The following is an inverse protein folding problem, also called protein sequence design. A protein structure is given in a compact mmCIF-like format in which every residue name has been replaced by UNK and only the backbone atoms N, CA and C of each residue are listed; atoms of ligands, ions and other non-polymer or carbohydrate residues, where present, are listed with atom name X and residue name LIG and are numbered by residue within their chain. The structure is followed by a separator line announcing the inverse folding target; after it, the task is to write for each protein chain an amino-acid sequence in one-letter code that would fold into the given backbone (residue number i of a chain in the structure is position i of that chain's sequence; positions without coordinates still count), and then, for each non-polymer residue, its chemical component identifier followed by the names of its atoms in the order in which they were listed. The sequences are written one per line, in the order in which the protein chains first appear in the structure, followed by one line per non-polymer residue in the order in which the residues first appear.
data_IF_832064485343
#
_entry.id   IF_832064485343
#
_cell.length_a   1.000
_cell.length_b   1.000
_cell.length_c   1.000
_cell.angle_alpha   90.00
_cell.angle_beta   90.00
_cell.angle_gamma   90.00
#
_symmetry.space_group_name_H-M   'P 1'
#
loop_
_entity.id
_entity.type
_entity.pdbx_description
1 polymer ?
#
# COMPACT_ATOMS: atom_id res chain seq x y z
N UNK A 1 23.89 -49.81 -14.82
CA UNK A 1 23.47 -49.33 -13.31
C UNK A 1 24.96 -48.84 -13.29
N UNK A 2 23.99 -47.75 -12.30
CA UNK A 2 24.50 -46.80 -11.50
C UNK A 2 24.14 -46.04 -10.60
N UNK A 3 24.41 -45.78 -9.51
CA UNK A 3 23.17 -45.32 -8.67
C UNK A 3 23.11 -44.20 -8.73
N UNK A 4 21.55 -43.90 -8.20
CA UNK A 4 20.88 -42.37 -7.96
C UNK A 4 21.77 -41.28 -7.04
N UNK A 5 21.90 -40.46 -7.78
CA UNK A 5 22.13 -38.59 -6.80
C UNK A 5 20.66 -38.53 -6.11
N UNK A 6 20.50 -39.36 -5.30
CA UNK A 6 19.57 -38.58 -3.83
C UNK A 6 20.04 -37.45 -3.50
N UNK A 7 20.47 -36.63 -4.49
CA UNK A 7 20.58 -35.38 -3.03
C UNK A 7 19.50 -34.64 -3.27
N UNK A 8 18.66 -34.83 -2.33
CA UNK A 8 18.15 -34.43 -1.27
C UNK A 8 18.55 -32.84 -1.11
N UNK A 9 18.61 -32.09 -1.54
CA UNK A 9 18.74 -30.70 -1.88
C UNK A 9 18.10 -29.71 -0.58
N UNK A 10 19.09 -29.90 0.56
CA UNK A 10 18.50 -29.12 1.50
C UNK A 10 17.97 -27.31 1.27
N UNK A 11 16.95 -27.33 1.91
CA UNK A 11 16.18 -26.11 1.02
C UNK A 11 17.49 -24.44 1.05
N UNK A 12 17.83 -24.31 -0.04
CA UNK A 12 18.63 -23.03 -0.06
C UNK A 12 18.11 -22.24 0.66
N UNK A 13 19.25 -21.47 1.04
CA UNK A 13 18.91 -20.43 2.36
C UNK A 13 18.35 -19.31 1.35
N UNK A 14 17.00 -19.33 1.93
CA UNK A 14 15.45 -18.43 0.98
C UNK A 14 16.61 -17.18 0.92
N UNK A 15 16.28 -16.31 -0.36
CA UNK A 15 16.52 -15.48 -0.89
C UNK A 15 16.32 -14.13 0.02
N UNK A 16 17.21 -12.85 -0.26
CA UNK A 16 17.27 -12.51 1.22
C UNK A 16 16.66 -12.33 2.58
N UNK A 17 17.09 -13.19 2.88
CA UNK A 17 16.54 -14.00 4.38
C UNK A 17 16.56 -12.66 5.61
N UNK A 18 17.19 -11.17 5.30
CA UNK A 18 17.09 -10.26 6.22
C UNK A 18 16.45 -9.21 6.09
N UNK A 19 15.59 -9.01 4.40
CA UNK A 19 14.85 -8.36 3.79
C UNK A 19 13.44 -7.80 4.58
N UNK A 20 13.71 -6.94 5.70
CA UNK A 20 12.18 -7.07 6.21
C UNK A 20 11.20 -5.36 5.87
N UNK A 21 11.54 -4.14 5.27
CA UNK A 21 11.78 -2.98 4.89
C UNK A 21 12.22 -2.59 3.87
N UNK A 22 12.28 -3.36 2.40
CA UNK A 22 12.67 -3.15 1.12
C UNK A 22 11.93 -1.67 0.75
N UNK A 23 12.53 -0.83 0.16
CA UNK A 23 12.03 0.56 -0.50
C UNK A 23 12.30 0.28 -1.95
N UNK A 24 11.45 0.56 -2.58
CA UNK A 24 11.11 0.08 -4.52
C UNK A 24 10.10 1.55 -4.93
N UNK A 25 10.95 2.47 -4.98
CA UNK A 25 9.82 3.56 -5.04
C UNK A 25 10.56 3.50 -6.87
N UNK A 26 11.01 3.05 -7.78
CA UNK A 26 11.58 3.05 -8.89
C UNK A 26 11.29 2.23 -9.97
N UNK A 27 10.39 1.25 -9.36
CA UNK A 27 10.27 -0.44 -9.87
C UNK A 27 8.73 -0.18 -10.42
N UNK A 28 8.80 -1.31 -11.31
CA UNK A 28 7.33 -1.83 -12.04
C UNK A 28 6.74 -2.09 -11.11
N UNK A 29 5.38 -2.56 -11.49
CA UNK A 29 4.45 -3.30 -11.26
C UNK A 29 4.94 -4.93 -10.30
N UNK A 30 5.60 -5.02 -12.38
CA UNK A 30 6.06 -6.94 -12.21
C UNK A 30 6.91 -7.18 -10.71
N UNK A 31 7.85 -6.33 -11.05
CA UNK A 31 9.50 -6.22 -10.44
C UNK A 31 9.02 -6.25 -8.78
N UNK A 32 8.25 -5.19 -8.29
CA UNK A 32 7.45 -5.29 -7.07
C UNK A 32 6.72 -6.85 -6.88
N UNK A 33 6.09 -7.41 -7.21
CA UNK A 33 5.41 -8.48 -7.26
C UNK A 33 5.94 -9.73 -7.33
N UNK A 34 7.30 -9.41 -7.99
CA UNK A 34 8.39 -10.87 -7.85
C UNK A 34 9.20 -10.71 -6.64
N UNK A 35 8.99 -9.49 -6.41
CA UNK A 35 9.94 -9.36 -4.35
C UNK A 35 8.82 -9.41 -3.44
N UNK A 36 7.51 -9.17 -4.13
CA UNK A 36 6.80 -9.55 -2.66
C UNK A 36 6.22 -11.40 -2.69
N UNK A 37 6.36 -11.45 -4.05
CA UNK A 37 6.24 -13.13 -3.83
C UNK A 37 7.61 -14.26 -3.41
N UNK A 38 8.94 -13.67 -3.57
CA UNK A 38 9.80 -13.92 -2.99
C UNK A 38 10.13 -13.58 -1.70
N UNK A 39 10.08 -12.56 -0.91
CA UNK A 39 10.03 -11.95 0.25
C UNK A 39 8.94 -12.38 1.40
N UNK A 40 7.63 -12.23 0.40
CA UNK A 40 6.34 -11.58 1.25
C UNK A 40 6.29 -12.04 2.53
N UNK A 41 6.00 -13.21 3.12
CA UNK A 41 5.83 -14.10 4.60
C UNK A 41 6.77 -13.46 5.82
N UNK A 42 7.98 -12.11 5.43
CA UNK A 42 9.14 -11.38 6.25
C UNK A 42 9.46 -10.17 6.17
N UNK A 43 8.57 -9.48 5.60
CA UNK A 43 8.15 -7.74 5.25
C UNK A 43 7.73 -7.81 6.23
N UNK A 44 7.95 -6.66 7.26
CA UNK A 44 7.07 -5.58 7.99
C UNK A 44 7.11 -4.69 7.49
N UNK A 45 7.91 -3.79 6.83
CA UNK A 45 7.54 -2.72 6.42
C UNK A 45 7.93 -2.49 4.57
N UNK A 46 6.88 -2.17 3.48
CA UNK A 46 7.08 -2.01 2.48
C UNK A 46 6.91 -0.40 2.15
N UNK A 47 7.90 -0.06 1.39
CA UNK A 47 7.54 1.19 0.46
C UNK A 47 7.56 1.37 -1.14
N UNK A 48 6.46 1.35 -1.50
CA UNK A 48 6.28 1.79 -3.25
C UNK A 48 5.57 3.29 -3.65
N UNK A 49 6.23 3.23 -4.92
CA UNK A 49 5.72 4.13 -5.43
C UNK A 49 4.28 4.43 -6.51
N UNK A 50 3.32 5.31 -6.23
CA UNK A 50 2.42 5.41 -6.65
C UNK A 50 1.86 6.28 -8.12
N UNK A 51 1.53 6.17 -9.55
CA UNK A 51 1.53 4.67 -9.79
C UNK A 51 3.15 4.09 -9.79
N UNK A 52 3.50 2.98 -9.96
CA UNK A 52 4.55 2.26 -10.44
C UNK A 52 4.93 2.46 -11.71
N UNK A 53 6.31 2.40 -12.16
CA UNK A 53 7.52 3.15 -13.19
C UNK A 53 6.92 2.00 -14.18
N UNK A 54 7.16 2.68 -15.73
CA UNK A 54 6.87 1.77 -16.59
C UNK A 54 5.41 0.76 -16.85
N UNK A 55 4.74 1.05 -15.68
CA UNK A 55 3.56 0.52 -15.96
C UNK A 55 2.29 0.84 -17.05
N UNK A 56 2.93 1.65 -18.40
CA UNK A 56 2.14 1.88 -19.85
C UNK A 56 3.29 1.05 -20.43
N UNK A 57 4.29 0.73 -20.79
CA UNK A 57 4.94 0.65 -21.25
C UNK A 57 5.09 -0.91 -21.71
N UNK A 58 4.65 -1.67 -20.81
CA UNK A 58 5.48 -3.45 -20.75
C UNK A 58 3.86 -3.77 -21.03
N UNK A 59 2.78 -3.95 -21.60
CA UNK A 59 1.91 -4.85 -22.40
C UNK A 59 2.34 -5.83 -23.12
N UNK A 60 3.50 -6.49 -22.50
CA UNK A 60 3.81 -8.04 -22.99
C UNK A 60 2.57 -8.68 -23.75
N UNK A 61 2.81 -9.06 -25.07
CA UNK A 61 1.81 -9.78 -25.15
C UNK A 61 1.86 -11.25 -24.74
N UNK A 62 0.98 -11.89 -23.73
CA UNK A 62 1.47 -12.67 -23.05
C UNK A 62 0.02 -13.26 -22.72
N UNK A 63 -0.59 -14.55 -22.87
CA UNK A 63 -1.13 -15.82 -22.91
C UNK A 63 -2.67 -15.20 -21.73
N UNK A 64 -3.83 -14.86 -22.60
CA UNK A 64 -5.19 -14.91 -22.31
C UNK A 64 -5.59 -15.88 -20.89
N UNK A 65 -4.76 -16.74 -20.72
CA UNK A 65 -5.05 -17.59 -19.31
C UNK A 65 -4.55 -16.85 -18.17
N UNK A 66 -3.54 -16.06 -17.83
CA UNK A 66 -3.07 -15.40 -16.61
C UNK A 66 -4.13 -14.32 -16.11
N UNK A 67 -4.75 -14.36 -15.37
CA UNK A 67 -5.75 -13.51 -14.74
C UNK A 67 -4.81 -12.34 -14.46
N UNK A 68 -4.45 -10.86 -14.65
CA UNK A 68 -4.09 -10.17 -14.60
C UNK A 68 -4.31 -9.38 -13.21
N UNK A 69 -3.52 -9.60 -12.31
CA UNK A 69 -3.94 -9.20 -10.96
C UNK A 69 -3.27 -7.24 -11.30
N UNK A 70 -4.52 -6.89 -10.84
CA UNK A 70 -4.54 -5.32 -11.51
C UNK A 70 -3.71 -4.77 -10.10
N UNK A 71 -2.98 -5.39 -9.16
CA UNK A 71 -2.22 -4.66 -8.31
C UNK A 71 -1.17 -5.92 -7.83
N UNK A 72 -0.15 -5.13 -6.86
CA UNK A 72 0.62 -6.32 -5.99
C UNK A 72 -0.07 -7.05 -5.20
N UNK A 73 0.12 -8.26 -5.02
CA UNK A 73 -1.08 -8.82 -3.97
C UNK A 73 -0.11 -9.11 -2.96
N UNK A 74 -0.22 -8.38 -1.73
CA UNK A 74 -0.20 -8.22 -0.50
C UNK A 74 -1.16 -9.11 0.42
N UNK A 75 -1.68 -10.49 -0.08
CA UNK A 75 -1.71 -11.56 0.78
C UNK A 75 -0.64 -12.45 1.02
N UNK A 76 0.02 -12.23 -0.02
CA UNK A 76 1.68 -12.87 0.24
C UNK A 76 2.53 -12.53 1.31
N UNK A 77 1.86 -11.33 2.25
CA UNK A 77 2.77 -10.48 3.11
C UNK A 77 2.15 -10.53 4.72
N UNK A 78 2.25 -11.81 4.81
CA UNK A 78 1.48 -12.04 6.09
C UNK A 78 1.94 -11.38 7.59
N UNK A 79 3.15 -10.84 7.24
CA UNK A 79 3.28 -9.97 8.45
C UNK A 79 4.32 -8.82 8.24
N UNK A 80 3.38 -8.36 7.40
CA UNK A 80 3.71 -6.70 6.48
C UNK A 80 2.32 -5.76 7.87
N UNK A 81 3.29 -5.44 8.45
CA UNK A 81 2.88 -3.80 9.34
C UNK A 81 2.68 -3.00 9.07
N UNK A 82 3.87 -2.24 7.69
CA UNK A 82 3.54 -0.92 7.47
C UNK A 82 3.81 -0.66 5.94
N UNK A 83 2.64 -0.14 4.72
CA UNK A 83 2.84 -0.30 3.69
C UNK A 83 2.96 1.87 3.55
N UNK A 84 3.84 1.72 3.14
CA UNK A 84 4.41 3.25 2.53
C UNK A 84 4.09 3.43 1.13
N UNK A 85 3.66 4.49 0.95
CA UNK A 85 2.84 4.87 -0.66
C UNK A 85 3.02 5.79 -1.00
N UNK A 86 4.32 6.19 -1.78
CA UNK A 86 4.95 7.74 -2.31
C UNK A 86 3.66 8.36 -3.36
N UNK A 87 2.75 9.57 -3.66
CA UNK A 87 2.06 9.17 -4.10
C UNK A 87 2.61 10.40 -5.26
N UNK A 88 3.19 9.95 -6.69
CA UNK A 88 3.27 11.10 -7.39
C UNK A 88 2.42 11.86 -8.03
N UNK A 89 2.87 13.45 -8.44
CA UNK A 89 2.04 14.21 -8.93
C UNK A 89 0.86 13.90 -10.15
N UNK A 90 1.35 13.18 -11.53
CA UNK A 90 0.95 13.04 -12.99
C UNK A 90 0.29 11.91 -13.33
N UNK A 91 -0.21 10.73 -12.13
CA UNK A 91 -0.76 9.73 -13.26
C UNK A 91 -1.02 9.01 -12.21
N UNK A 92 -1.96 9.35 -10.94
CA UNK A 92 -2.53 8.79 -10.18
C UNK A 92 -3.84 9.12 -10.27
N UNK A 93 -4.63 10.43 -11.39
CA UNK A 93 -5.59 10.71 -11.66
C UNK A 93 -6.17 9.87 -13.41
N UNK A 94 -5.27 8.62 -13.86
CA UNK A 94 -6.03 7.99 -14.71
C UNK A 94 -6.91 6.73 -13.67
N UNK A 95 -8.02 6.51 -13.66
CA UNK A 95 -8.85 5.29 -13.22
C UNK A 95 -7.74 4.26 -12.91
N UNK A 96 -7.11 3.58 -14.40
CA UNK A 96 -6.59 2.54 -13.95
C UNK A 96 -5.16 2.25 -12.88
N UNK A 97 -5.04 3.29 -12.52
CA UNK A 97 -3.65 3.06 -11.36
C UNK A 97 -4.24 3.69 -10.20
N UNK A 98 -5.84 4.22 -9.64
CA UNK A 98 -6.25 4.15 -8.73
C UNK A 98 -7.28 2.28 -8.85
N UNK A 99 -7.37 1.55 -9.57
CA UNK A 99 -7.95 0.54 -9.76
C UNK A 99 -6.39 -0.26 -8.94
N UNK A 100 -5.26 0.01 -9.45
CA UNK A 100 -4.38 -1.16 -9.36
C UNK A 100 -3.97 -0.60 -7.51
N UNK A 101 -3.98 0.17 -7.03
CA UNK A 101 -4.23 0.98 -5.70
C UNK A 101 -5.00 0.12 -4.40
N UNK A 102 -6.43 0.39 -5.03
CA UNK A 102 -7.79 -0.52 -4.61
C UNK A 102 -7.67 -2.09 -4.28
N UNK A 103 -7.21 -2.91 -5.21
CA UNK A 103 -6.97 -4.15 -5.77
C UNK A 103 -5.70 -4.71 -4.84
N UNK A 104 -4.21 -3.52 -4.54
CA UNK A 104 -3.11 -4.03 -3.30
C UNK A 104 -3.92 -3.84 -2.71
N UNK A 105 -4.54 -2.65 -1.96
CA UNK A 105 -5.03 -2.89 -0.75
C UNK A 105 -6.35 -3.47 -0.24
N UNK A 106 -7.00 -4.06 -1.29
CA UNK A 106 -8.15 -4.94 -0.66
C UNK A 106 -7.17 -6.28 -0.39
N UNK A 107 -6.33 -6.86 -1.44
CA UNK A 107 -5.73 -8.05 -0.91
C UNK A 107 -4.97 -8.16 0.15
N UNK A 108 -4.70 -7.09 1.06
CA UNK A 108 -3.78 -6.96 2.31
C UNK A 108 -4.49 -7.27 3.47
N UNK A 109 -4.31 -8.64 3.47
CA UNK A 109 -4.91 -9.68 4.90
C UNK A 109 -3.35 -10.05 5.64
N UNK A 110 -2.97 -9.40 5.99
CA UNK A 110 -1.82 -9.59 7.70
C UNK A 110 -2.60 -10.31 8.40
N UNK A 111 -1.69 -11.33 9.11
CA UNK A 111 -1.95 -11.59 10.86
C UNK A 111 -1.34 -10.61 11.43
N UNK A 112 -1.34 -9.53 11.55
CA UNK A 112 -0.86 -8.33 12.65
C UNK A 112 -1.83 -7.80 13.00
N UNK A 113 -1.96 -7.02 14.42
CA UNK A 113 -2.96 -7.01 14.84
C UNK A 113 -3.75 -5.03 14.21
N UNK A 114 -2.12 -4.32 13.30
CA UNK A 114 -2.47 -3.51 13.22
C UNK A 114 -1.95 -2.83 11.72
N UNK A 115 -2.67 -2.54 10.90
CA UNK A 115 -1.73 -2.53 9.24
C UNK A 115 -2.02 -0.53 8.74
N UNK A 116 -0.96 -0.10 8.84
CA UNK A 116 -0.03 1.13 8.83
C UNK A 116 0.02 1.33 7.35
N UNK A 117 -1.26 1.99 7.01
CA UNK A 117 -0.60 3.01 5.79
C UNK A 117 0.06 4.43 5.73
N UNK A 118 0.59 4.12 5.30
CA UNK A 118 1.59 5.84 5.13
C UNK A 118 1.73 6.29 4.06
N UNK A 119 1.08 7.83 4.02
CA UNK A 119 0.28 8.30 2.97
C UNK A 119 1.76 9.45 2.59
N UNK A 120 2.72 9.86 1.27
CA UNK A 120 3.70 11.02 1.38
C UNK A 120 3.53 11.35 0.35
N UNK A 121 4.32 12.54 -0.28
CA UNK A 121 4.41 13.02 -1.73
C UNK A 121 6.07 12.43 -1.72
N UNK A 122 5.95 12.03 -3.53
CA UNK A 122 7.30 11.30 -3.86
C UNK A 122 7.80 12.65 -4.36
N UNK A 123 8.84 13.08 -3.64
CA UNK A 123 9.75 13.94 -3.82
C UNK A 123 8.99 15.33 -3.71
N UNK A 124 8.60 15.87 -2.09
CA UNK A 124 7.77 16.93 -2.10
C UNK A 124 8.29 18.19 -2.60
N UNK A 125 9.11 18.87 -3.00
CA UNK A 125 9.37 20.10 -3.82
C UNK A 125 8.95 19.60 -5.08
N UNK A 126 8.27 19.04 -5.58
CA UNK A 126 7.46 18.98 -6.90
C UNK A 126 5.49 18.90 -7.05
N UNK A 127 5.76 19.64 -5.55
CA UNK A 127 4.35 19.44 -5.05
C UNK A 127 4.00 21.15 -4.33
N UNK A 128 2.99 21.81 -4.94
CA UNK A 128 2.60 22.92 -3.80
C UNK A 128 1.45 22.33 -2.90
N UNK A 129 1.06 22.78 -2.00
CA UNK A 129 0.16 22.67 -0.56
C UNK A 129 -0.88 21.86 -1.25
N UNK A 130 -1.59 22.72 -1.94
CA UNK A 130 -2.92 22.12 -2.81
C UNK A 130 -2.87 20.92 -3.90
N UNK A 131 -1.58 20.66 -4.48
CA UNK A 131 -1.67 19.76 -5.56
C UNK A 131 -1.43 18.44 -5.06
N UNK A 132 -0.77 18.15 -3.42
CA UNK A 132 -0.74 16.92 -2.94
C UNK A 132 -2.19 16.86 -2.03
N UNK A 133 -2.82 18.01 -1.34
CA UNK A 133 -4.19 17.89 -0.64
C UNK A 133 -5.69 17.10 -1.98
N UNK A 134 -5.03 17.61 -2.83
CA UNK A 134 -5.94 17.40 -4.38
C UNK A 134 -5.85 15.79 -4.83
N UNK A 135 -4.09 15.47 -4.66
CA UNK A 135 -3.80 14.03 -4.50
C UNK A 135 -4.43 13.07 -3.51
N UNK A 136 -4.21 13.91 -2.10
CA UNK A 136 -5.26 13.22 -0.90
C UNK A 136 -6.46 12.65 -0.94
N UNK A 137 -7.06 13.63 -1.51
CA UNK A 137 -8.82 13.61 -1.80
C UNK A 137 -9.18 12.47 -2.75
N UNK A 138 -8.15 12.45 -3.95
CA UNK A 138 -8.04 11.47 -5.39
C UNK A 138 -7.61 9.60 -4.26
N UNK A 139 -6.96 9.68 -3.51
CA UNK A 139 -6.59 8.51 -3.15
C UNK A 139 -7.26 7.96 -1.92
N UNK A 140 -7.90 9.24 -1.24
CA UNK A 140 -8.85 9.04 -0.08
C UNK A 140 -10.24 8.71 -0.07
N UNK A 141 -10.69 9.21 -1.22
CA UNK A 141 -12.10 8.44 -1.99
C UNK A 141 -11.74 6.93 -2.26
N UNK A 142 -10.76 6.55 -2.38
CA UNK A 142 -10.09 4.91 -2.24
C UNK A 142 -10.18 4.28 -1.08
N UNK A 143 -9.40 4.79 -0.31
CA UNK A 143 -9.10 4.17 0.85
C UNK A 143 -10.55 3.96 1.60
N UNK A 144 -11.46 4.83 1.75
CA UNK A 144 -12.96 5.66 2.64
C UNK A 144 -13.85 4.28 1.58
N UNK A 145 -13.49 4.21 0.41
CA UNK A 145 -14.43 3.35 -0.57
C UNK A 145 -14.27 1.78 0.30
N UNK A 146 -12.86 1.68 0.31
CA UNK A 146 -12.35 0.18 0.97
C UNK A 146 -13.00 0.02 2.45
N UNK A 147 -12.95 0.57 3.13
CA UNK A 147 -13.40 0.89 4.50
C UNK A 147 -14.93 0.49 4.56
N UNK A 148 -15.28 1.16 4.13
CA UNK A 148 -17.26 0.96 3.75
C UNK A 148 -17.34 -0.67 3.66
N UNK A 149 -16.45 -1.16 2.20
CA UNK A 149 -17.00 -2.14 1.92
C UNK A 149 -16.29 -3.21 3.17
N UNK A 150 -15.51 -3.15 4.09
CA UNK A 150 -14.80 -4.45 4.82
C UNK A 150 -15.53 -3.68 5.59
N UNK A 151 -16.49 -2.67 6.32
CA UNK A 151 -17.52 -3.02 7.53
C UNK A 151 -18.28 -3.64 7.77
N UNK A 152 -18.82 -4.50 6.43
CA UNK A 152 -19.99 -5.70 6.79
C UNK A 152 -21.51 -4.93 6.68
N UNK A 153 -22.15 -5.67 6.50
CA UNK A 153 -23.93 -5.49 6.72
C UNK A 153 -24.09 -5.60 8.28
N UNK A 154 -24.97 -4.41 8.96
CA UNK A 154 -25.25 -5.17 10.40
C UNK A 154 -25.50 -6.54 10.73
N UNK A 155 -24.87 -7.33 11.20
CA UNK A 155 -25.28 -8.72 11.53
C UNK A 155 -26.80 -8.28 12.74
N UNK A 156 -28.02 -8.60 11.98
CA UNK A 156 -29.25 -9.10 13.07
C UNK A 156 -28.95 -9.56 14.19
N UNK A 157 -28.08 -10.40 14.75
CA UNK A 157 -27.88 -11.25 15.97
C UNK A 157 -26.98 -10.71 16.42
N UNK A 158 -26.78 -10.38 17.57
CA UNK A 158 -25.62 -9.49 18.28
C UNK A 158 -24.38 -10.48 18.06
N UNK A 159 -24.18 -11.55 17.67
CA UNK A 159 -22.57 -11.60 17.72
C UNK A 159 -22.00 -10.53 17.11
N UNK A 160 -20.61 -10.32 17.89
CA UNK A 160 -19.48 -9.62 17.71
C UNK A 160 -18.78 -9.79 16.77
N UNK A 161 -19.68 -9.64 15.69
CA UNK A 161 -18.69 -9.94 14.42
C UNK A 161 -17.17 -9.38 14.22
N UNK A 162 -16.29 -10.24 13.74
CA UNK A 162 -14.59 -10.19 13.82
C UNK A 162 -14.19 -8.96 13.20
N UNK A 163 -14.01 -8.15 14.09
CA UNK A 163 -13.09 -6.85 14.01
C UNK A 163 -12.42 -6.48 12.76
N UNK A 164 -13.31 -5.89 11.72
CA UNK A 164 -12.83 -5.79 10.52
C UNK A 164 -11.47 -4.90 10.16
N UNK A 165 -11.22 -4.84 9.15
CA UNK A 165 -9.70 -4.37 9.19
C UNK A 165 -9.25 -3.66 9.79
N UNK A 166 -8.64 -3.64 10.69
CA UNK A 166 -7.89 -1.84 11.44
C UNK A 166 -7.12 -1.57 10.88
N UNK A 167 -7.45 -1.06 10.00
CA UNK A 167 -6.42 0.35 9.75
C UNK A 167 -5.87 1.51 10.31
N UNK A 168 -4.76 1.75 10.52
CA UNK A 168 -4.19 3.41 10.69
C UNK A 168 -3.69 3.97 8.99
N UNK A 169 -4.50 5.20 9.05
CA UNK A 169 -4.11 5.82 8.28
C UNK A 169 -2.55 6.91 8.29
N UNK A 170 -1.75 6.92 8.37
CA UNK A 170 -1.17 8.33 8.52
C UNK A 170 -0.52 9.03 7.33
N UNK A 171 -0.80 10.46 7.49
CA UNK A 171 -0.18 11.56 6.54
C UNK A 171 0.88 11.90 6.88
N UNK A 172 2.19 11.61 5.84
CA UNK A 172 3.12 12.23 6.14
C UNK A 172 3.71 13.45 5.10
N UNK A 173 3.65 14.97 5.65
CA UNK A 173 3.62 16.25 5.47
C UNK A 173 5.20 16.37 5.40
N UNK A 174 5.80 16.77 4.41
CA UNK A 174 7.11 17.83 4.43
C UNK A 174 6.80 18.84 4.05
N UNK A 175 6.34 20.12 5.05
CA UNK A 175 6.13 21.54 5.26
C UNK A 175 5.81 21.96 6.83
N UNK A 176 6.05 23.60 6.54
CA UNK A 176 6.46 24.20 7.71
C UNK A 176 5.12 23.79 8.40
N UNK A 177 5.39 23.39 9.98
CA UNK A 177 4.37 23.55 11.32
C UNK A 177 3.29 24.46 11.18
N UNK A 178 3.73 25.86 10.89
CA UNK A 178 2.80 27.07 10.85
C UNK A 178 1.04 26.59 9.45
N UNK A 179 1.47 25.64 9.03
CA UNK A 179 0.46 25.03 8.35
C UNK A 179 -0.09 24.62 8.27
N UNK A 180 0.05 23.42 9.55
CA UNK A 180 -0.48 22.48 10.37
C UNK A 180 -1.80 22.36 10.54
N UNK A 181 -2.50 23.51 10.82
CA UNK A 181 -4.13 23.34 10.88
C UNK A 181 -4.48 23.67 9.97
N UNK A 182 -4.15 24.05 8.46
CA UNK A 182 -4.73 24.16 7.11
C UNK A 182 -4.59 22.43 6.65
N UNK A 183 -3.17 21.96 6.64
CA UNK A 183 -2.88 20.07 6.49
C UNK A 183 -4.17 19.81 6.98
N UNK A 184 -3.79 19.71 8.41
CA UNK A 184 -4.92 18.98 9.05
C UNK A 184 -6.62 18.98 8.99
N UNK A 185 -7.15 19.80 8.31
CA UNK A 185 -8.17 20.34 8.35
C UNK A 185 -8.69 19.49 6.80
N UNK A 186 -7.79 19.43 5.78
CA UNK A 186 -7.55 19.32 4.20
C UNK A 186 -7.54 17.51 4.47
N UNK A 187 -6.65 16.73 5.19
CA UNK A 187 -6.66 15.61 5.37
C UNK A 187 -7.69 14.95 6.05
N UNK A 188 -8.84 15.80 7.16
CA UNK A 188 -9.81 15.42 7.47
C UNK A 188 -10.83 15.40 6.60
N UNK A 189 -10.97 16.47 5.72
CA UNK A 189 -11.97 16.14 4.51
C UNK A 189 -11.62 15.10 3.62
N UNK A 190 -10.42 14.32 3.38
CA UNK A 190 -9.80 13.52 2.31
C UNK A 190 -10.57 12.02 2.76
N UNK A 191 -10.18 12.33 4.61
CA UNK A 191 -10.36 10.67 5.16
C UNK A 191 -11.85 10.96 5.98
N UNK A 192 -12.89 11.29 5.88
CA UNK A 192 -14.08 11.41 6.86
C UNK A 192 -14.01 10.58 7.69
N UNK A 193 -13.98 9.41 7.26
CA UNK A 193 -14.57 8.04 7.91
C UNK A 193 -13.62 8.06 9.38
N UNK A 194 -12.57 8.02 8.63
CA UNK A 194 -11.13 7.97 9.12
C UNK A 194 -10.89 8.86 10.59
N UNK A 195 -11.38 10.43 10.02
CA UNK A 195 -11.33 11.54 10.87
C UNK A 195 -11.84 11.40 12.24
N UNK A 196 -13.49 10.62 11.63
CA UNK A 196 -13.92 10.59 13.38
C UNK A 196 -13.65 8.75 14.18
N UNK A 197 -13.06 7.89 13.90
CA UNK A 197 -12.40 6.89 14.21
C UNK A 197 -10.66 7.46 14.58
N UNK A 198 -10.39 6.88 15.71
CA UNK A 198 -8.62 7.20 16.23
C UNK A 198 -7.87 7.15 14.72
N UNK A 199 -8.58 6.53 13.81
CA UNK A 199 -7.59 5.73 12.77
C UNK A 199 -6.83 6.88 11.83
N UNK A 200 -6.98 8.03 11.77
CA UNK A 200 -6.11 9.18 10.79
C UNK A 200 -5.51 9.70 12.11
N UNK A 201 -3.77 9.67 11.34
CA UNK A 201 -2.68 10.16 11.98
C UNK A 201 -2.25 11.23 10.96
N UNK A 202 -1.58 12.50 11.15
CA UNK A 202 -0.87 13.38 10.85
C UNK A 202 0.48 13.20 11.25
N UNK A 203 2.04 12.97 10.72
CA UNK A 203 3.33 13.46 10.90
C UNK A 203 3.87 14.84 9.97
N UNK A 204 4.11 15.80 10.45
CA UNK A 204 5.34 16.72 10.28
C UNK A 204 6.63 15.89 9.97
N UNK A 205 7.23 15.75 9.18
CA UNK A 205 8.59 15.73 8.99
C UNK A 205 9.61 16.65 9.75
N UNK A 206 10.12 16.36 10.71
CA UNK A 206 10.99 17.78 11.33
C UNK A 206 12.23 17.86 10.24
N UNK A 207 12.03 18.77 9.33
CA UNK A 207 13.41 19.52 8.39
C UNK A 207 14.48 19.76 9.55
N UNK A 208 15.38 18.71 9.35
CA UNK A 208 16.68 18.74 9.67
C UNK A 208 17.94 20.07 9.44
#
# INVERSE_FOLDING_TARGET
MKPRANGIHAPGKPFASNLGEPSLVHMDIHCVQRLVSACGPRLRGLTVAMPFFHDTEMVLPGDPTTKHTMGVDLSLCSTLERLEICLRPRALTEGRSLDKLKAMLNSWDPQVPLQNVHLRAYYEYNFTQQSFADLLGTVGLVLEDLLRESAGPPSADGEVGEQGRRWQIWVDINDWEVWRDWWWTHVQKCFPTLAKSAALRMNFALRK
#
